data_IF_807789097067
#
_entry.id   IF_807789097067
#
_cell.length_a   1.000
_cell.length_b   1.000
_cell.length_c   1.000
_cell.angle_alpha   90.00
_cell.angle_beta   90.00
_cell.angle_gamma   90.00
#
_symmetry.space_group_name_H-M   'P 1'
#
loop_
_entity.id
_entity.type
_entity.pdbx_description
1 polymer ?
#
# COMPACT_ATOMS: atom_id res chain seq x y z
N UNK A 1 2.94 14.44 73.98
CA UNK A 1 2.48 15.41 72.37
C UNK A 1 3.63 14.75 71.91
N UNK A 2 3.89 14.31 70.95
CA UNK A 2 5.12 13.84 70.45
C UNK A 2 5.32 14.77 69.18
N UNK A 3 6.92 15.78 69.53
CA UNK A 3 6.99 16.90 68.25
C UNK A 3 7.66 15.82 67.22
N UNK A 4 6.92 15.89 66.10
CA UNK A 4 7.34 15.62 64.96
C UNK A 4 8.92 16.79 64.70
N UNK A 5 10.04 15.56 63.90
CA UNK A 5 11.18 15.89 63.80
C UNK A 5 10.85 17.02 62.40
N UNK A 6 11.31 18.26 62.70
CA UNK A 6 11.38 18.91 61.90
C UNK A 6 12.72 18.68 61.14
N UNK A 7 12.42 18.68 59.81
CA UNK A 7 13.13 18.21 58.56
C UNK A 7 14.47 19.10 58.44
N UNK A 8 15.62 19.22 58.16
CA UNK A 8 16.56 20.33 57.88
C UNK A 8 16.18 20.40 56.47
N UNK A 9 16.48 21.49 56.11
CA UNK A 9 16.47 22.61 54.88
C UNK A 9 17.32 21.84 53.64
N UNK A 10 18.13 21.13 53.92
CA UNK A 10 18.92 20.35 52.96
C UNK A 10 18.26 18.95 52.73
N UNK A 11 17.25 18.31 53.68
CA UNK A 11 16.35 17.02 53.23
C UNK A 11 15.29 17.23 52.27
N UNK A 12 14.87 18.58 52.47
CA UNK A 12 14.24 19.27 51.90
C UNK A 12 14.84 19.16 50.39
N UNK A 13 15.54 20.26 50.08
CA UNK A 13 16.11 20.19 48.96
C UNK A 13 16.36 19.13 47.86
N UNK A 14 16.52 17.99 49.00
CA UNK A 14 17.45 16.41 48.23
C UNK A 14 15.64 15.94 48.00
N UNK A 15 15.18 15.78 48.70
CA UNK A 15 13.74 15.39 48.32
C UNK A 15 12.65 16.12 47.15
N UNK A 16 13.02 17.63 46.48
CA UNK A 16 12.43 18.74 45.85
C UNK A 16 13.26 17.95 44.62
N UNK A 17 14.50 17.65 44.42
CA UNK A 17 15.87 17.29 43.31
C UNK A 17 15.41 15.71 43.35
N UNK A 18 14.97 14.83 44.12
CA UNK A 18 14.43 13.71 43.39
C UNK A 18 13.06 13.88 42.86
N UNK A 19 12.52 14.52 43.58
CA UNK A 19 10.84 14.44 43.24
C UNK A 19 11.06 14.97 41.55
N UNK A 20 11.71 15.86 41.34
CA UNK A 20 11.74 16.76 40.35
C UNK A 20 12.31 15.45 39.24
N UNK A 21 13.23 15.18 39.51
CA UNK A 21 14.12 14.15 38.46
C UNK A 21 13.06 12.81 38.21
N UNK A 22 12.10 12.47 39.34
CA UNK A 22 11.27 11.31 39.15
C UNK A 22 9.79 11.51 38.12
N UNK A 23 9.50 13.35 38.13
CA UNK A 23 8.18 13.88 37.39
C UNK A 23 8.72 13.98 36.06
N UNK A 24 9.78 14.29 36.13
CA UNK A 24 10.67 14.50 34.74
C UNK A 24 10.61 13.23 33.68
N UNK A 25 10.92 12.21 34.53
CA UNK A 25 10.77 10.72 33.83
C UNK A 25 9.52 10.00 33.73
N UNK A 26 8.87 10.11 34.47
CA UNK A 26 7.39 10.19 34.02
C UNK A 26 6.96 10.79 33.52
N UNK A 27 7.02 12.38 32.64
CA UNK A 27 6.95 13.23 31.58
C UNK A 27 7.51 12.36 30.89
N UNK A 28 8.85 11.55 30.69
CA UNK A 28 8.97 11.47 29.07
C UNK A 28 8.43 10.28 29.03
N UNK A 29 8.35 8.98 29.93
CA UNK A 29 7.60 7.84 29.60
C UNK A 29 5.77 8.16 29.56
N UNK A 30 5.32 8.88 29.83
CA UNK A 30 3.92 9.08 29.52
C UNK A 30 4.06 9.94 27.78
N UNK A 31 4.95 10.57 27.46
CA UNK A 31 5.34 11.34 26.26
C UNK A 31 5.37 10.39 24.96
N UNK A 32 6.04 8.77 25.79
CA UNK A 32 6.72 8.11 25.03
C UNK A 32 5.14 6.78 25.14
N UNK A 33 5.17 6.77 25.96
CA UNK A 33 3.36 5.70 26.03
C UNK A 33 2.75 5.97 25.31
N UNK A 34 2.36 7.65 24.45
CA UNK A 34 1.39 8.28 24.07
C UNK A 34 1.16 7.67 22.82
N UNK A 35 2.98 8.46 22.51
CA UNK A 35 3.62 8.44 20.88
C UNK A 35 3.31 6.87 20.41
N UNK A 36 3.66 5.83 21.18
CA UNK A 36 3.77 4.27 20.56
C UNK A 36 1.58 3.90 20.37
N UNK A 37 1.20 4.91 21.71
CA UNK A 37 -0.01 3.99 21.22
C UNK A 37 -0.95 5.15 19.82
N UNK A 38 -0.52 6.09 19.60
CA UNK A 38 -0.87 6.81 18.63
C UNK A 38 -0.21 6.14 17.42
N UNK A 39 1.16 5.40 16.96
CA UNK A 39 1.38 4.93 16.30
C UNK A 39 0.68 3.17 15.75
N UNK A 40 0.53 2.94 16.99
CA UNK A 40 -0.20 1.10 16.95
C UNK A 40 -1.94 1.49 16.87
N UNK A 41 -2.63 2.74 17.02
CA UNK A 41 -3.80 3.16 16.68
C UNK A 41 -3.43 3.20 15.19
N UNK A 42 -2.93 4.22 14.25
CA UNK A 42 -2.64 4.29 12.96
C UNK A 42 -2.17 2.68 12.31
N UNK A 43 -1.32 2.02 12.71
CA UNK A 43 -1.28 0.57 12.24
C UNK A 43 -2.60 -0.28 12.15
N UNK A 44 -3.05 -0.21 13.47
CA UNK A 44 -4.51 -1.25 13.58
C UNK A 44 -5.24 -0.60 12.15
N UNK A 45 -5.83 1.14 11.95
CA UNK A 45 -6.35 1.31 11.17
C UNK A 45 -5.96 1.25 9.40
N UNK A 46 -4.58 1.26 9.38
CA UNK A 46 -4.32 0.76 8.18
C UNK A 46 -4.52 -0.65 7.82
N UNK A 47 -4.30 -1.38 8.40
CA UNK A 47 -4.27 -3.04 8.72
C UNK A 47 -6.20 -3.73 8.43
N UNK A 48 -6.97 -2.41 9.27
CA UNK A 48 -8.21 -2.71 8.58
C UNK A 48 -8.96 -2.41 7.59
N UNK A 49 -7.93 -1.35 6.80
CA UNK A 49 -8.43 -1.30 5.70
C UNK A 49 -7.87 -1.94 4.86
N UNK A 50 -6.29 -2.59 4.94
CA UNK A 50 -6.17 -3.82 4.29
C UNK A 50 -6.92 -4.83 3.96
N UNK A 51 -7.88 -5.08 5.17
CA UNK A 51 -8.65 -6.40 5.51
C UNK A 51 -9.84 -6.04 4.30
N UNK A 52 -10.66 -5.06 4.59
CA UNK A 52 -11.88 -4.68 4.03
C UNK A 52 -11.73 -4.29 2.93
N UNK A 53 -10.88 -3.85 2.07
CA UNK A 53 -10.39 -3.74 0.73
C UNK A 53 -10.35 -4.97 0.31
N UNK A 54 -8.99 -6.15 0.75
CA UNK A 54 -8.74 -7.27 0.12
C UNK A 54 -10.00 -8.14 0.19
N UNK A 55 -11.54 -7.92 0.92
CA UNK A 55 -12.59 -8.69 1.03
C UNK A 55 -13.85 -8.08 -0.38
N UNK A 56 -13.55 -6.39 -0.43
CA UNK A 56 -14.32 -6.00 -1.46
C UNK A 56 -13.50 -6.00 -2.96
N UNK A 57 -11.93 -6.13 -3.00
CA UNK A 57 -11.97 -7.03 -4.79
C UNK A 57 -12.63 -7.28 -5.65
N UNK A 58 -12.71 -8.94 -5.24
CA UNK A 58 -13.52 -9.87 -5.54
C UNK A 58 -14.58 -9.21 -6.60
N UNK A 59 -15.58 -8.46 -6.04
CA UNK A 59 -16.98 -8.14 -6.42
C UNK A 59 -16.43 -7.00 -7.47
N UNK A 60 -15.24 -6.19 -7.19
CA UNK A 60 -15.04 -4.70 -8.16
C UNK A 60 -14.63 -5.69 -9.13
N UNK A 61 -13.04 -6.92 -9.24
CA UNK A 61 -13.07 -7.88 -10.44
C UNK A 61 -14.32 -8.25 -11.58
N UNK A 62 -15.47 -8.44 -10.54
CA UNK A 62 -16.76 -9.17 -10.63
C UNK A 62 -17.02 -7.93 -12.37
N UNK A 63 -16.91 -6.88 -11.32
CA UNK A 63 -17.82 -5.50 -12.11
C UNK A 63 -17.31 -5.38 -13.58
N UNK A 64 -15.72 -5.25 -13.18
CA UNK A 64 -14.64 -5.04 -14.42
C UNK A 64 -14.56 -6.49 -15.43
N UNK A 65 -14.73 -7.20 -15.35
CA UNK A 65 -15.05 -8.54 -15.87
C UNK A 65 -16.68 -8.37 -16.76
N UNK A 66 -17.38 -8.13 -16.12
CA UNK A 66 -18.28 -8.12 -16.80
C UNK A 66 -18.38 -6.64 -17.73
N UNK A 67 -17.98 -5.38 -17.50
CA UNK A 67 -17.82 -4.42 -18.56
C UNK A 67 -16.82 -5.18 -20.00
N UNK A 68 -15.47 -5.57 -19.48
CA UNK A 68 -14.45 -6.14 -20.49
C UNK A 68 -15.29 -7.14 -21.36
N UNK A 69 -16.65 -8.03 -21.17
CA UNK A 69 -17.38 -9.15 -21.72
C UNK A 69 -18.50 -8.51 -22.15
N UNK A 70 -19.10 -7.29 -22.52
CA UNK A 70 -19.69 -6.39 -22.73
C UNK A 70 -19.98 -6.48 -24.25
N UNK A 71 -21.08 -6.90 -24.34
CA UNK A 71 -21.29 -7.34 -25.94
C UNK A 71 -21.34 -5.86 -27.14
N UNK A 72 -20.77 -5.60 -28.18
CA UNK A 72 -20.63 -4.73 -28.99
C UNK A 72 -21.76 -3.63 -28.81
N UNK A 73 -22.93 -3.70 -29.10
CA UNK A 73 -23.86 -3.45 -29.27
C UNK A 73 -24.46 -2.79 -28.41
N UNK A 74 -23.41 -2.93 -27.30
CA UNK A 74 -24.37 -2.42 -25.78
C UNK A 74 -22.72 -1.23 -25.46
N UNK A 75 -22.25 -1.47 -25.96
CA UNK A 75 -21.10 -1.12 -25.64
C UNK A 75 -21.07 0.74 -25.20
N UNK A 76 -21.62 1.27 -26.23
CA UNK A 76 -22.08 2.77 -26.75
C UNK A 76 -22.98 3.04 -25.69
N UNK A 77 -24.03 2.19 -25.39
CA UNK A 77 -25.64 2.19 -24.68
C UNK A 77 -25.27 3.04 -23.08
N UNK A 78 -26.11 3.47 -22.60
CA UNK A 78 -26.34 4.60 -21.49
C UNK A 78 -26.12 4.11 -20.65
N UNK A 79 -26.36 2.61 -20.26
CA UNK A 79 -26.09 1.95 -19.26
C UNK A 79 -25.21 1.24 -19.24
N UNK A 80 -24.51 0.73 -19.85
CA UNK A 80 -23.11 0.41 -19.91
C UNK A 80 -22.19 1.82 -19.13
N UNK A 81 -22.29 2.98 -19.63
CA UNK A 81 -21.41 4.29 -19.78
C UNK A 81 -22.09 4.74 -17.69
N UNK A 82 -22.93 4.03 -17.36
CA UNK A 82 -22.90 4.12 -15.91
C UNK A 82 -22.73 3.40 -15.51
N UNK A 83 -22.83 1.99 -15.66
CA UNK A 83 -21.77 0.73 -15.18
C UNK A 83 -20.24 1.58 -14.60
N UNK A 84 -19.60 1.83 -16.04
CA UNK A 84 -18.53 2.34 -15.92
C UNK A 84 -18.26 3.11 -15.04
N UNK A 85 -19.46 4.30 -14.95
CA UNK A 85 -19.11 5.54 -14.25
C UNK A 85 -18.76 5.38 -12.63
N UNK A 86 -19.83 4.15 -12.50
CA UNK A 86 -19.65 2.97 -10.87
C UNK A 86 -18.52 2.75 -10.42
N UNK A 87 -17.50 2.16 -11.25
CA UNK A 87 -16.22 1.67 -11.64
C UNK A 87 -15.06 2.65 -11.51
N UNK A 88 -15.09 3.30 -12.08
CA UNK A 88 -14.32 4.72 -11.94
C UNK A 88 -14.56 4.84 -10.52
N UNK A 89 -16.02 5.75 -9.82
CA UNK A 89 -15.74 6.12 -8.74
C UNK A 89 -15.48 4.96 -7.68
N UNK A 90 -15.55 3.88 -7.85
CA UNK A 90 -14.63 2.60 -7.34
C UNK A 90 -13.17 3.27 -6.54
N UNK A 91 -12.46 3.14 -8.04
CA UNK A 91 -11.35 2.94 -8.26
C UNK A 91 -10.58 4.56 -7.58
N UNK A 92 -11.40 5.69 -7.46
CA UNK A 92 -11.25 7.10 -6.63
C UNK A 92 -11.82 7.03 -5.42
N UNK A 93 -12.41 6.16 -4.73
CA UNK A 93 -12.80 5.87 -3.30
C UNK A 93 -11.28 4.61 -3.13
N UNK A 94 -10.67 3.70 -3.47
CA UNK A 94 -9.72 3.31 -3.46
C UNK A 94 -8.76 4.47 -3.18
N UNK A 95 -8.62 5.41 -4.20
CA UNK A 95 -7.51 6.08 -4.08
C UNK A 95 -7.45 6.89 -3.07
N UNK A 96 -8.52 7.60 -2.62
CA UNK A 96 -9.24 8.27 -1.16
C UNK A 96 -8.64 7.51 0.25
N UNK A 97 -8.65 6.00 0.30
CA UNK A 97 -8.24 5.24 0.87
C UNK A 97 -6.67 5.15 1.32
N UNK A 98 -5.82 5.71 0.39
CA UNK A 98 -4.41 5.59 0.04
C UNK A 98 -4.18 4.42 -0.58
N UNK A 99 -4.89 3.34 -1.34
CA UNK A 99 -4.58 2.51 -2.14
C UNK A 99 -4.31 2.56 -2.99
N UNK A 100 -3.56 2.56 -4.06
CA UNK A 100 -2.70 2.46 -5.29
C UNK A 100 -2.65 0.99 -5.88
N UNK A 101 -3.12 1.47 -7.43
CA UNK A 101 -2.94 0.43 -8.07
C UNK A 101 -1.33 -0.11 -8.97
N UNK A 102 -0.77 -1.67 -8.45
CA UNK A 102 0.33 -1.92 -8.75
C UNK A 102 0.66 -1.47 -10.31
N UNK A 103 1.41 -0.68 -11.06
CA UNK A 103 1.41 -0.85 -12.19
C UNK A 103 2.34 -2.02 -12.63
N UNK A 104 1.93 -2.71 -13.95
CA UNK A 104 2.01 -3.89 -14.17
C UNK A 104 2.63 -3.95 -15.84
N UNK A 105 2.05 -3.53 -17.01
CA UNK A 105 2.13 -4.17 -18.10
C UNK A 105 3.35 -3.15 -18.57
N UNK A 106 4.24 -3.25 -19.48
CA UNK A 106 5.47 -2.74 -19.72
C UNK A 106 6.38 -2.82 -18.75
N UNK A 107 6.05 -3.37 -17.18
CA UNK A 107 7.60 -3.21 -16.20
C UNK A 107 8.03 -4.76 -16.38
N UNK A 108 9.17 -4.47 -15.62
CA UNK A 108 9.61 -5.72 -14.99
C UNK A 108 8.89 -6.29 -14.29
N UNK A 109 9.05 -7.95 -14.35
CA UNK A 109 8.24 -8.95 -13.26
C UNK A 109 9.10 -8.71 -11.66
N UNK A 110 8.56 -8.35 -11.07
CA UNK A 110 8.79 -8.80 -9.41
C UNK A 110 8.05 -9.38 -9.00
N UNK A 111 8.29 -10.59 -8.04
CA UNK A 111 7.67 -11.48 -7.64
C UNK A 111 7.38 -10.33 -6.33
N UNK A 112 7.75 -9.47 -6.01
CA UNK A 112 6.91 -8.87 -4.45
C UNK A 112 6.02 -8.09 -5.30
N UNK A 113 5.83 -7.89 -6.12
CA UNK A 113 4.40 -7.04 -6.44
C UNK A 113 3.60 -7.54 -7.49
N UNK A 114 4.15 -8.64 -8.60
CA UNK A 114 3.45 -9.85 -9.24
C UNK A 114 3.26 -11.10 -8.97
N UNK A 115 2.25 -11.70 -9.45
CA UNK A 115 2.23 -13.09 -9.63
C UNK A 115 1.84 -13.51 -11.19
N UNK A 116 3.24 -14.23 -11.81
CA UNK A 116 3.22 -15.03 -12.92
C UNK A 116 2.43 -16.18 -13.10
N UNK A 117 0.89 -15.81 -13.91
CA UNK A 117 0.53 -16.90 -13.99
C UNK A 117 1.08 -18.00 -15.18
N UNK A 118 1.76 -17.20 -16.46
CA UNK A 118 2.12 -17.69 -17.39
C UNK A 118 3.80 -17.10 -18.06
N UNK A 119 4.74 -17.85 -18.49
CA UNK A 119 5.73 -16.95 -18.82
C UNK A 119 6.30 -17.80 -20.25
N UNK A 120 5.92 -16.85 -21.46
CA UNK A 120 6.08 -17.26 -22.97
C UNK A 120 7.26 -16.41 -23.37
N UNK A 121 7.88 -17.35 -23.82
CA UNK A 121 9.24 -16.33 -24.85
C UNK A 121 10.77 -17.33 -24.56
N UNK A 122 11.94 -16.86 -24.99
CA UNK A 122 12.91 -18.09 -24.60
C UNK A 122 13.65 -18.03 -23.52
N UNK A 123 14.52 -19.53 -23.38
CA UNK A 123 15.03 -19.86 -22.41
C UNK A 123 16.33 -18.58 -21.41
N UNK A 124 16.12 -17.51 -22.29
CA UNK A 124 17.62 -16.55 -21.81
C UNK A 124 16.66 -15.60 -22.12
N UNK A 125 16.19 -14.32 -21.29
CA UNK A 125 16.06 -13.00 -21.79
C UNK A 125 15.43 -12.11 -19.86
N UNK A 126 15.33 -11.03 -20.19
CA UNK A 126 14.68 -10.37 -18.77
C UNK A 126 12.98 -10.81 -19.07
N UNK A 127 12.27 -10.72 -17.96
CA UNK A 127 10.98 -10.94 -17.91
C UNK A 127 10.15 -9.56 -17.70
N UNK A 128 9.11 -9.25 -18.86
CA UNK A 128 8.72 -8.19 -18.86
C UNK A 128 7.19 -8.63 -18.81
N UNK A 129 6.45 -7.76 -18.10
CA UNK A 129 5.01 -7.85 -17.64
C UNK A 129 4.51 -7.31 -19.27
N UNK A 130 4.03 -8.77 -20.17
CA UNK A 130 3.26 -8.51 -21.45
C UNK A 130 1.17 -7.93 -21.54
N UNK A 131 0.31 -8.79 -20.12
CA UNK A 131 -0.86 -8.39 -20.27
C UNK A 131 -0.73 -8.70 -18.50
N UNK A 132 -2.07 -8.13 -18.05
CA UNK A 132 -2.64 -7.99 -16.46
C UNK A 132 -3.88 -9.20 -17.00
N UNK A 133 -3.66 -9.46 -16.12
CA UNK A 133 -5.09 -10.77 -16.07
C UNK A 133 -5.51 -9.82 -14.88
N UNK A 134 -5.13 -9.60 -13.85
CA UNK A 134 -5.96 -9.43 -12.30
C UNK A 134 -4.89 -8.07 -12.09
N UNK A 135 -5.86 -6.86 -11.63
CA UNK A 135 -5.02 -6.14 -11.08
C UNK A 135 -4.94 -6.25 -9.64
N UNK A 136 -3.27 -5.67 -9.03
CA UNK A 136 -2.94 -5.74 -8.24
C UNK A 136 -2.94 -4.12 -7.23
N UNK A 137 -3.40 -4.23 -5.67
CA UNK A 137 -3.40 -3.05 -5.05
C UNK A 137 -2.28 -3.71 -4.04
N UNK A 138 -1.86 -2.27 -3.46
CA UNK A 138 -0.83 -2.02 -2.03
C UNK A 138 -1.46 -0.57 -1.65
N UNK A 139 -1.37 -0.50 -0.09
CA UNK A 139 -1.25 0.18 0.62
C UNK A 139 0.03 1.16 1.38
N UNK A 140 0.54 1.50 1.00
CA UNK A 140 1.81 2.19 1.16
C UNK A 140 2.88 1.22 0.76
N UNK A 141 3.49 0.49 1.62
CA UNK A 141 4.65 -0.72 1.44
C UNK A 141 3.41 -1.82 1.62
N UNK A 142 2.45 -1.89 1.95
CA UNK A 142 1.66 -2.84 2.58
C UNK A 142 1.27 -3.48 0.98
N UNK A 143 1.33 -5.29 1.06
CA UNK A 143 0.32 -5.39 -0.49
C UNK A 143 -0.85 -5.91 -0.28
N UNK A 144 -1.91 -5.38 -0.83
CA UNK A 144 -3.30 -5.97 -0.34
C UNK A 144 -3.61 -6.91 -1.44
N UNK A 145 -2.97 -7.03 -2.71
CA UNK A 145 -3.18 -8.21 -3.69
C UNK A 145 -1.96 -8.33 -4.35
N UNK A 146 -1.45 -9.37 -5.28
CA UNK A 146 -0.53 -8.89 -6.08
C UNK A 146 -0.70 -9.06 -7.26
N UNK A 147 -0.43 -8.23 -8.63
CA UNK A 147 -1.19 -8.38 -9.37
C UNK A 147 -0.80 -9.62 -10.34
N UNK A 148 -1.90 -10.46 -10.84
CA UNK A 148 -1.81 -11.54 -11.38
C UNK A 148 -1.54 -11.47 -13.15
N UNK A 149 -0.35 -11.78 -13.96
CA UNK A 149 -0.06 -11.02 -14.89
C UNK A 149 0.51 -12.32 -15.51
N UNK A 150 0.67 -12.35 -16.90
CA UNK A 150 1.18 -12.97 -18.23
C UNK A 150 2.53 -12.37 -18.29
N UNK A 151 3.59 -12.41 -18.19
CA UNK A 151 5.16 -12.65 -18.24
C UNK A 151 5.40 -13.31 -20.03
N UNK A 152 6.46 -12.27 -20.60
CA UNK A 152 7.20 -12.75 -21.62
C UNK A 152 8.68 -12.40 -21.26
N UNK A 153 9.69 -13.34 -21.72
CA UNK A 153 10.80 -13.29 -21.63
C UNK A 153 11.43 -12.46 -23.34
N UNK A 154 12.24 -10.99 -22.79
CA UNK A 154 12.32 -10.48 -24.13
C UNK A 154 14.42 -10.88 -23.96
N UNK A 155 14.63 -11.39 -24.98
CA UNK A 155 16.43 -11.05 -25.11
C UNK A 155 16.68 -10.04 -25.13
N UNK A 156 17.61 -9.14 -24.94
CA UNK A 156 18.39 -8.18 -24.96
C UNK A 156 18.23 -7.72 -26.03
N UNK A 157 16.98 -6.54 -25.96
CA UNK A 157 16.87 -5.21 -26.97
C UNK A 157 17.89 -4.90 -27.19
N UNK A 158 18.65 -4.65 -28.45
CA UNK A 158 19.53 -4.34 -29.03
C UNK A 158 19.40 -2.69 -28.77
N UNK A 159 19.71 -1.84 -27.92
CA UNK A 159 19.53 -0.38 -27.78
C UNK A 159 19.06 0.18 -29.58
N UNK A 160 18.08 1.09 -29.63
CA UNK A 160 17.35 1.73 -30.91
C UNK A 160 18.12 2.88 -30.77
N UNK A 161 19.28 2.81 -32.18
CA UNK A 161 20.18 4.05 -32.13
C UNK A 161 21.64 3.50 -33.09
N UNK A 162 21.27 3.42 -34.53
CA UNK A 162 21.74 3.75 -35.34
C UNK A 162 20.96 3.68 -36.68
N UNK A 163 20.77 5.20 -37.40
CA UNK A 163 20.14 5.54 -38.13
C UNK A 163 21.26 5.71 -39.21
N UNK A 164 21.63 4.65 -39.58
CA UNK A 164 22.65 5.04 -40.85
C UNK A 164 22.40 5.24 -41.54
N UNK A 165 23.39 6.69 -42.08
CA UNK A 165 23.50 7.58 -43.34
C UNK A 165 23.89 6.91 -43.95
N UNK A 166 23.40 6.53 -45.28
CA UNK A 166 23.57 6.05 -46.72
C UNK A 166 23.86 7.62 -47.36
N UNK A 167 24.94 7.70 -47.84
CA UNK A 167 25.59 8.66 -48.67
C UNK A 167 24.93 8.03 -50.00
#
# INVERSE_FOLDING_TARGET
>A
MSKKPVRSAQELEQQLGELTQALQRERADALNLRRRTEEERARLGDFYKVLIVRELLPAFDSLERALKHAPRELINHEYVKGVQAVAKEFEKSLEKLGVEHIKTVGELFDPHLHEAMSVHGSDSGVEVVCEELQPGYKLGNEIIRHALVKVKKQGPSKPAGEVGEKK
#
